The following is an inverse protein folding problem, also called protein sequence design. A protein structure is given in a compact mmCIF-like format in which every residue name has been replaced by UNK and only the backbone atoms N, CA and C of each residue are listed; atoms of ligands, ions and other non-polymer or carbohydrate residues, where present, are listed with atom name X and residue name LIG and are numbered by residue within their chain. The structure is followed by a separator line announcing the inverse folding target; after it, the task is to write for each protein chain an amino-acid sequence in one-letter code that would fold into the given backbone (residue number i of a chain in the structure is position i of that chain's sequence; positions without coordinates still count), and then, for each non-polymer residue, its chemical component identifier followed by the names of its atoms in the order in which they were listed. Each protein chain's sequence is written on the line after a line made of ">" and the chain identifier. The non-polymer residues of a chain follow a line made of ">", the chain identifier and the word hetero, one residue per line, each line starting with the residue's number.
data_IF_995355409284
#
_entry.id   IF_995355409284
#
_cell.length_a   1.000
_cell.length_b   1.000
_cell.length_c   1.000
_cell.angle_alpha   90.00
_cell.angle_beta   90.00
_cell.angle_gamma   90.00
#
_symmetry.space_group_name_H-M   'P 1'
#
loop_
_entity.id
_entity.type
_entity.pdbx_description
1 polymer ?
#
# COMPACT_ATOMS: atom_id res chain seq x y z
N UNK A 1 0.54 -16.42 21.46
CA UNK A 1 1.27 -16.72 20.03
C UNK A 1 1.93 -15.01 19.59
N UNK A 2 3.34 -14.65 19.02
CA UNK A 2 3.44 -13.40 18.88
C UNK A 2 4.23 -13.82 17.50
N UNK A 3 3.41 -12.81 16.73
CA UNK A 3 4.64 -12.34 15.69
C UNK A 3 5.49 -11.57 15.53
N UNK A 4 6.21 -11.48 14.74
CA UNK A 4 7.34 -9.95 14.32
C UNK A 4 7.31 -9.94 12.75
N UNK A 5 7.67 -9.09 12.42
CA UNK A 5 7.38 -7.88 11.17
C UNK A 5 9.28 -7.59 11.39
N UNK A 6 9.64 -8.50 10.17
CA UNK A 6 11.14 -7.77 9.86
C UNK A 6 11.97 -7.82 8.30
N UNK A 7 12.42 -6.43 8.60
CA UNK A 7 13.26 -7.06 6.78
C UNK A 7 14.24 -7.86 6.73
N UNK A 8 14.40 -8.37 7.68
CA UNK A 8 15.50 -9.01 7.98
C UNK A 8 15.61 -10.76 8.02
N UNK A 9 16.11 -11.42 6.70
CA UNK A 9 15.99 -13.00 6.51
C UNK A 9 16.29 -13.50 7.85
N UNK A 10 16.98 -13.02 8.36
CA UNK A 10 17.76 -14.47 9.57
C UNK A 10 16.60 -14.22 10.84
N UNK A 11 15.73 -13.31 10.98
CA UNK A 11 14.81 -12.58 11.89
C UNK A 11 13.47 -13.20 12.14
N UNK A 12 13.70 -13.81 11.10
CA UNK A 12 11.62 -14.59 10.65
C UNK A 12 11.32 -15.35 11.37
N UNK A 13 12.55 -16.27 11.66
CA UNK A 13 12.83 -17.67 12.27
C UNK A 13 13.02 -17.20 13.94
N UNK A 14 13.46 -15.89 14.33
CA UNK A 14 13.69 -15.31 15.60
C UNK A 14 12.91 -15.79 16.85
N UNK A 15 13.90 -16.41 17.57
CA UNK A 15 13.31 -16.89 18.93
C UNK A 15 12.54 -15.71 19.75
N UNK A 16 11.78 -15.05 20.63
CA UNK A 16 10.48 -16.28 20.89
C UNK A 16 9.17 -15.81 20.30
N UNK A 17 9.53 -15.91 18.62
CA UNK A 17 8.23 -15.60 18.22
C UNK A 17 8.02 -16.96 17.17
N UNK A 18 6.41 -16.93 16.58
CA UNK A 18 5.78 -18.01 16.48
C UNK A 18 5.48 -17.81 14.79
N UNK A 19 5.86 -16.91 14.41
CA UNK A 19 4.98 -16.33 12.85
C UNK A 19 6.29 -15.09 12.61
N UNK A 20 7.26 -15.24 11.57
CA UNK A 20 7.78 -14.25 10.83
C UNK A 20 7.19 -13.45 9.52
N UNK A 21 6.82 -12.29 9.39
CA UNK A 21 6.21 -11.55 8.33
C UNK A 21 7.13 -10.85 8.04
N UNK A 22 7.82 -11.20 6.64
CA UNK A 22 9.21 -10.81 5.87
C UNK A 22 8.50 -9.21 5.20
N UNK A 23 9.14 -8.16 5.60
CA UNK A 23 8.67 -7.41 4.46
C UNK A 23 9.57 -7.14 3.31
N UNK A 24 8.75 -7.67 1.76
CA UNK A 24 8.96 -7.44 0.95
C UNK A 24 9.21 -6.50 0.22
N UNK A 25 7.87 -5.88 0.59
CA UNK A 25 7.64 -3.97 0.27
C UNK A 25 7.15 -3.40 1.39
N UNK A 26 8.45 -2.35 1.86
CA UNK A 26 8.32 -1.47 3.29
C UNK A 26 7.87 0.12 2.16
N UNK A 27 7.25 0.65 3.62
CA UNK A 27 6.66 1.99 2.64
C UNK A 27 7.99 2.92 2.09
N UNK A 28 9.38 2.14 2.14
CA UNK A 28 10.56 3.79 1.92
C UNK A 28 10.55 3.31 0.72
N UNK A 29 10.19 2.31 -0.09
CA UNK A 29 10.09 1.92 -1.70
C UNK A 29 11.09 0.87 -2.04
N UNK A 30 11.47 0.21 -0.84
CA UNK A 30 13.07 -1.05 -0.99
C UNK A 30 11.73 -2.04 -1.30
N UNK A 31 12.18 -2.69 -2.69
CA UNK A 31 11.74 -4.13 -2.76
C UNK A 31 12.73 -5.34 -2.34
N UNK A 32 12.21 -6.54 -2.00
CA UNK A 32 13.27 -7.68 -1.80
C UNK A 32 12.57 -8.98 -2.23
N UNK A 33 13.35 -9.68 -2.76
CA UNK A 33 12.63 -11.03 -2.39
C UNK A 33 11.77 -12.05 -1.78
N UNK A 34 10.73 -12.41 -2.00
CA UNK A 34 9.94 -13.30 -1.26
C UNK A 34 10.74 -14.28 -0.65
N UNK A 35 10.47 -14.85 0.72
CA UNK A 35 10.81 -16.13 1.66
C UNK A 35 9.79 -16.79 1.29
N UNK A 36 10.42 -18.27 1.41
CA UNK A 36 9.57 -19.45 1.50
C UNK A 36 9.36 -19.97 2.90
N UNK A 37 9.70 -19.09 3.46
CA UNK A 37 9.69 -19.39 4.94
C UNK A 37 9.41 -18.52 6.28
N UNK A 38 8.40 -17.55 5.67
CA UNK A 38 7.82 -16.26 6.10
C UNK A 38 6.45 -15.72 5.16
N UNK A 39 5.80 -15.32 6.38
CA UNK A 39 4.57 -14.54 5.46
C UNK A 39 4.87 -13.48 5.09
N UNK A 40 4.72 -13.33 3.68
CA UNK A 40 5.45 -12.09 2.81
C UNK A 40 4.07 -10.34 3.18
N UNK A 41 4.79 -9.80 3.28
CA UNK A 41 4.31 -8.52 3.60
C UNK A 41 4.85 -7.58 2.73
N UNK A 42 3.71 -6.63 1.90
CA UNK A 42 3.79 -6.10 1.14
C UNK A 42 2.58 -4.12 1.59
N UNK A 43 4.01 -3.69 1.90
CA UNK A 43 3.50 -2.18 2.21
C UNK A 43 2.42 -1.79 0.72
N UNK A 44 1.09 -1.57 0.46
CA UNK A 44 0.51 -1.27 -0.73
C UNK A 44 0.56 -0.02 -1.23
N UNK A 45 0.14 1.18 -0.25
CA UNK A 45 0.01 1.77 -1.18
C UNK A 45 0.57 3.42 -0.23
N UNK A 46 1.84 2.86 0.70
CA UNK A 46 2.44 3.72 1.20
C UNK A 46 4.35 3.49 0.29
N UNK A 47 4.66 4.23 -0.01
CA UNK A 47 6.30 3.91 -0.98
C UNK A 47 6.74 5.54 -1.03
N UNK A 48 7.78 6.36 -0.31
CA UNK A 48 8.49 7.32 -0.10
C UNK A 48 9.33 7.20 -1.74
N UNK A 49 9.85 6.10 -2.25
CA UNK A 49 10.42 5.83 -3.33
C UNK A 49 9.62 6.45 -4.62
N UNK A 50 8.63 6.04 -4.71
CA UNK A 50 7.48 5.79 -5.90
C UNK A 50 6.84 7.51 -5.83
N UNK A 51 6.70 8.12 -4.55
CA UNK A 51 6.04 9.22 -4.58
C UNK A 51 7.74 10.23 -5.00
N UNK A 52 8.62 9.98 -4.42
CA UNK A 52 9.42 11.02 -5.14
C UNK A 52 10.31 11.02 -6.60
N UNK A 53 9.83 9.52 -7.17
CA UNK A 53 10.32 9.88 -9.00
C UNK A 53 8.88 10.18 -9.21
N UNK A 54 7.89 10.29 -9.53
CA UNK A 54 6.91 10.72 -9.57
C UNK A 54 6.03 11.20 -8.82
N UNK A 55 5.43 12.58 -8.94
CA UNK A 55 4.61 13.50 -8.14
C UNK A 55 2.68 12.95 -8.84
N UNK A 56 2.69 12.62 -9.71
CA UNK A 56 0.90 12.05 -10.45
C UNK A 56 1.04 10.84 -9.55
N UNK A 57 1.73 10.00 -9.00
CA UNK A 57 1.09 8.68 -7.98
C UNK A 57 0.69 9.57 -7.01
N UNK A 58 1.14 10.73 -6.05
CA UNK A 58 1.06 11.22 -4.59
C UNK A 58 -0.31 11.83 -4.66
N UNK A 59 -1.50 11.54 -3.69
CA UNK A 59 -2.64 11.91 -3.74
C UNK A 59 -2.66 13.21 -3.33
N UNK A 60 -3.32 14.22 -3.58
CA UNK A 60 -3.51 15.67 -2.98
C UNK A 60 -5.02 16.00 -2.57
N UNK A 61 -5.07 16.53 -1.61
CA UNK A 61 -6.49 16.98 -1.09
C UNK A 61 -7.08 18.15 -1.93
N UNK A 62 -8.46 18.55 -1.76
CA UNK A 62 -9.07 19.82 -2.75
C UNK A 62 -8.60 20.77 -3.06
N UNK A 63 -7.22 21.06 -2.00
CA UNK A 63 -6.28 22.41 -2.53
C UNK A 63 -5.07 22.21 -2.92
N UNK A 64 -4.99 20.56 -3.69
CA UNK A 64 -4.04 20.18 -4.67
C UNK A 64 -2.50 19.96 -3.29
N UNK A 65 -2.71 20.13 -2.17
CA UNK A 65 -1.89 19.62 -1.54
C UNK A 65 -1.74 18.46 -1.37
N UNK A 66 0.03 17.77 -1.62
CA UNK A 66 0.15 16.26 -1.44
C UNK A 66 0.02 16.14 -0.46
N UNK A 67 0.06 14.42 -0.29
CA UNK A 67 0.02 13.42 1.04
C UNK A 67 1.54 12.61 1.38
N UNK A 68 2.46 13.71 1.15
CA UNK A 68 3.36 13.07 2.01
C UNK A 68 4.20 13.70 3.14
N UNK A 69 5.37 12.97 3.40
CA UNK A 69 5.95 13.18 4.61
C UNK A 69 6.32 13.99 5.02
N UNK A 70 6.75 14.86 4.41
CA UNK A 70 6.48 16.50 4.63
C UNK A 70 5.43 17.10 5.54
N UNK A 71 4.19 16.60 5.56
CA UNK A 71 3.05 16.66 6.26
C UNK A 71 3.15 16.42 7.63
N UNK A 72 2.71 16.84 8.72
CA UNK A 72 2.88 16.96 9.95
C UNK A 72 1.96 15.30 10.23
N UNK A 73 1.21 15.08 9.68
CA UNK A 73 -0.12 13.86 9.47
C UNK A 73 0.72 12.21 9.11
N UNK A 74 1.61 12.40 8.48
CA UNK A 74 2.10 11.31 7.44
C UNK A 74 3.09 11.20 7.89
N UNK A 75 3.20 10.04 8.48
CA UNK A 75 4.43 8.87 8.57
C UNK A 75 5.52 8.50 7.44
N UNK A 76 4.81 8.18 6.89
CA UNK A 76 5.57 8.38 4.87
C UNK A 76 4.58 9.12 3.32
N UNK A 77 5.31 8.67 2.91
CA UNK A 77 4.22 9.43 1.36
C UNK A 77 3.49 8.36 0.90
N UNK A 78 1.91 8.56 0.38
CA UNK A 78 1.11 7.69 -0.07
C UNK A 78 1.02 7.81 -1.75
N UNK A 79 0.89 6.74 -1.72
CA UNK A 79 0.27 6.63 -3.61
C UNK A 79 -1.23 6.38 -3.30
N UNK A 80 -1.90 7.04 -4.34
CA UNK A 80 -3.18 7.24 -5.20
C UNK A 80 -3.77 5.92 -5.61
N UNK A 81 -4.37 4.82 -4.30
CA UNK A 81 -4.87 3.84 -4.74
C UNK A 81 -5.60 3.45 -6.16
N UNK A 82 -5.86 5.11 -6.85
CA UNK A 82 -6.71 4.17 -7.77
C UNK A 82 -6.10 4.44 -9.66
N UNK A 83 -4.38 4.43 -9.14
CA UNK A 83 -3.66 4.81 -10.21
C UNK A 83 -3.19 3.05 -10.63
N UNK A 84 -3.76 3.15 -12.38
CA UNK A 84 -4.17 1.66 -12.84
C UNK A 84 -2.51 0.78 -12.77
N UNK A 85 -1.49 1.67 -13.18
CA UNK A 85 -0.31 1.03 -13.28
C UNK A 85 0.30 0.62 -12.18
N UNK A 86 0.40 1.41 -11.03
CA UNK A 86 0.85 0.95 -9.76
C UNK A 86 -0.07 -0.14 -9.32
N UNK A 87 -1.20 -0.42 -9.07
CA UNK A 87 -2.18 -1.29 -8.64
C UNK A 87 -1.93 -2.37 -9.51
N UNK A 88 -1.05 -2.34 -11.01
CA UNK A 88 -0.73 -3.19 -11.52
C UNK A 88 0.50 -4.12 -10.73
N UNK A 89 1.31 -3.08 -10.86
CA UNK A 89 2.71 -3.18 -10.11
C UNK A 89 2.32 -4.19 -8.41
N UNK A 90 1.77 -3.73 -7.75
CA UNK A 90 1.00 -4.12 -6.45
C UNK A 90 0.61 -5.76 -6.61
N UNK A 91 0.16 -5.97 -7.73
CA UNK A 91 -0.56 -7.27 -8.05
C UNK A 91 0.19 -8.31 -8.58
N UNK A 92 1.58 -7.57 -9.32
CA UNK A 92 2.64 -8.46 -9.38
C UNK A 92 3.58 -9.39 -8.63
N UNK A 93 3.27 -7.91 -7.43
CA UNK A 93 4.64 -8.03 -5.98
C UNK A 93 3.94 -9.36 -5.50
N UNK A 94 2.26 -9.28 -5.27
CA UNK A 94 1.48 -10.18 -4.12
C UNK A 94 1.68 -11.35 -4.73
N UNK A 95 1.44 -11.25 -6.04
CA UNK A 95 1.44 -12.87 -6.67
C UNK A 95 2.55 -13.81 -6.16
N UNK A 96 3.86 -12.56 -6.33
CA UNK A 96 5.23 -13.27 -6.22
C UNK A 96 5.01 -13.77 -4.76
N UNK A 97 4.65 -12.94 -3.93
CA UNK A 97 4.58 -13.24 -2.37
C UNK A 97 3.69 -14.54 -2.16
N UNK A 98 2.46 -14.75 -3.25
CA UNK A 98 1.66 -16.01 -2.76
C UNK A 98 2.21 -17.09 -3.71
N UNK A 99 3.13 -17.35 -4.89
CA UNK A 99 3.81 -18.00 -5.23
C UNK A 99 4.97 -18.75 -4.45
N UNK A 100 5.52 -18.20 -3.62
CA UNK A 100 6.63 -18.51 -3.07
C UNK A 100 5.67 -18.98 -1.52
N UNK A 101 5.29 -18.40 -0.78
CA UNK A 101 4.85 -19.00 0.65
C UNK A 101 3.27 -19.34 0.94
N UNK A 102 2.64 -19.08 -0.16
CA UNK A 102 0.97 -18.90 0.09
C UNK A 102 0.43 -17.81 0.99
N UNK A 103 0.47 -17.40 1.80
CA UNK A 103 -0.31 -16.28 2.86
C UNK A 103 0.54 -15.46 2.34
N UNK A 104 -0.09 -14.33 2.09
CA UNK A 104 0.25 -12.94 2.26
C UNK A 104 -0.38 -11.71 3.11
N UNK A 105 0.53 -10.94 4.02
CA UNK A 105 -0.33 -9.79 4.35
C UNK A 105 0.28 -8.33 3.60
N UNK A 106 -1.15 -8.11 3.42
CA UNK A 106 -1.17 -6.25 2.89
C UNK A 106 -1.19 -5.63 4.36
N UNK A 107 0.18 -4.76 3.50
CA UNK A 107 -0.27 -3.51 4.55
C UNK A 107 -0.25 -1.88 3.91
N UNK A 108 -0.54 -0.97 4.57
CA UNK A 108 -1.28 0.19 4.18
C UNK A 108 -2.18 0.37 3.07
N UNK A 109 -3.19 -0.40 3.53
CA UNK A 109 -3.95 -0.73 2.19
C UNK A 109 -5.23 0.32 2.58
N UNK A 110 -4.91 1.25 1.52
CA UNK A 110 -5.78 2.28 2.08
C UNK A 110 -5.51 3.82 0.96
N UNK A 111 -6.70 4.41 1.19
CA UNK A 111 -6.32 5.76 0.93
C UNK A 111 -5.56 6.53 2.44
N UNK A 112 -5.30 7.88 1.84
CA UNK A 112 -4.56 8.50 2.76
C UNK A 112 -5.84 9.43 3.83
N UNK A 113 -5.73 9.63 4.77
CA UNK A 113 -5.97 10.50 5.49
C UNK A 113 -7.97 11.10 4.84
N UNK A 114 -8.53 10.98 5.24
CA UNK A 114 -10.04 12.09 5.18
C UNK A 114 -9.66 13.49 4.45
N UNK A 115 -10.39 13.41 3.35
CA UNK A 115 -10.12 14.78 2.58
C UNK A 115 -9.05 15.19 1.41
N UNK A 116 -8.40 13.88 1.02
CA UNK A 116 -7.45 13.42 -0.21
C UNK A 116 -8.04 12.22 -1.25
N UNK A 117 -7.45 12.29 -1.90
CA UNK A 117 -7.68 11.81 -3.20
C UNK A 117 -8.35 12.43 -4.23
N UNK A 118 -8.88 13.91 -4.10
CA UNK A 118 -9.33 15.07 -5.32
C UNK A 118 -8.51 15.17 -6.42
N UNK A 119 -7.54 14.21 -6.40
CA UNK A 119 -7.08 14.70 -7.94
C UNK A 119 -8.09 14.16 -9.05
N UNK A 120 -7.70 14.88 -10.64
CA UNK A 120 -8.73 14.87 -11.93
C UNK A 120 -9.22 13.21 -11.99
N UNK A 121 -7.94 12.46 -12.10
CA UNK A 121 -8.81 11.00 -11.39
C UNK A 121 -9.66 10.53 -10.80
N UNK A 122 -9.54 10.71 -9.16
CA UNK A 122 -9.98 10.19 -8.57
C UNK A 122 -11.84 10.87 -8.74
N UNK A 123 -11.74 12.26 -8.73
CA UNK A 123 -12.88 13.19 -8.98
C UNK A 123 -13.64 12.41 -10.14
N UNK A 124 -13.24 12.36 -11.87
CA UNK A 124 -13.66 11.56 -12.44
C UNK A 124 -14.14 10.17 -12.18
N UNK A 125 -13.59 9.36 -11.64
CA UNK A 125 -14.15 7.78 -11.12
C UNK A 125 -14.85 7.78 -10.18
N UNK A 126 -14.90 9.25 -9.00
CA UNK A 126 -16.34 9.01 -8.12
C UNK A 126 -17.57 9.35 -9.27
N UNK A 127 -17.25 10.41 -9.84
CA UNK A 127 -18.02 11.06 -10.87
C UNK A 127 -19.13 9.65 -11.99
N UNK A 128 -18.12 9.02 -12.67
CA UNK A 128 -18.36 7.67 -12.99
C UNK A 128 -19.36 6.83 -12.35
N UNK A 129 -18.60 6.05 -10.95
CA UNK A 129 -19.72 5.82 -10.00
C UNK A 129 -20.68 5.26 -9.61
N UNK A 130 -21.42 4.57 -9.29
CA UNK A 130 -22.72 4.32 -8.47
C UNK A 130 -23.26 5.20 -7.46
N UNK A 131 -22.06 5.94 -6.88
CA UNK A 131 -21.93 6.44 -5.26
C UNK A 131 -22.11 7.64 -5.22
N UNK A 132 -22.83 7.92 -4.45
CA UNK A 132 -23.51 9.67 -4.00
C UNK A 132 -22.34 10.30 -2.65
N UNK A 133 -21.62 8.65 -2.02
CA UNK A 133 -20.76 9.13 -0.93
C UNK A 133 -19.35 9.24 -1.80
N UNK A 134 -18.56 10.00 -1.13
CA UNK A 134 -17.14 9.80 -1.62
C UNK A 134 -16.47 8.67 -0.74
N UNK A 135 -16.66 8.50 0.60
CA UNK A 135 -16.19 7.59 1.18
C UNK A 135 -16.81 6.27 1.49
N UNK A 136 -18.04 6.01 0.70
CA UNK A 136 -18.64 4.80 0.40
C UNK A 136 -17.75 4.19 -0.69
N UNK A 137 -17.60 5.34 -1.72
CA UNK A 137 -16.84 5.03 -2.66
C UNK A 137 -15.12 4.51 -3.18
N UNK A 138 -14.79 5.86 -1.34
CA UNK A 138 -13.24 5.07 -1.05
C UNK A 138 -13.22 3.17 -0.93
N UNK A 139 -13.83 3.44 -0.09
CA UNK A 139 -14.14 2.18 0.70
C UNK A 139 -14.45 0.58 -0.73
N UNK A 140 -15.00 1.01 -1.97
CA UNK A 140 -15.59 -0.05 -2.81
C UNK A 140 -13.99 -0.41 -3.40
N UNK A 141 -13.44 0.65 -3.69
CA UNK A 141 -12.20 1.01 -4.49
C UNK A 141 -11.21 0.03 -3.52
N UNK A 142 -11.17 -0.06 -2.56
CA UNK A 142 -10.08 -0.56 -1.59
C UNK A 142 -10.83 -2.38 -1.33
N UNK A 143 -11.87 -2.28 -1.41
CA UNK A 143 -12.56 -3.52 -1.14
C UNK A 143 -12.19 -4.71 -2.69
N UNK A 144 -12.12 -4.14 -3.57
CA UNK A 144 -12.13 -4.32 -5.00
C UNK A 144 -10.71 -4.66 -4.92
N UNK A 145 -9.71 -3.96 -4.57
CA UNK A 145 -8.33 -4.40 -4.77
C UNK A 145 -8.03 -5.31 -3.43
N UNK A 146 -8.62 -5.72 -2.90
CA UNK A 146 -8.18 -6.69 -1.71
C UNK A 146 -9.34 -8.17 -2.24
N UNK A 147 -10.19 -8.00 -2.79
CA UNK A 147 -11.20 -9.20 -3.54
C UNK A 147 -10.14 -10.09 -4.40
#
# INVERSE_FOLDING_TARGET
>A
MYGVVTRNADEVAMEPFDLGFYEVKDVTGRAAEPLPNAVNMVSCFGDNAAASENDDLVPVDERGEPATRDREYFDWAYICPTHPEYREGLFEIIADCAAENGDVRLDDVGFPREGFCHCDRCERLFAESDRDDFADWRADVITEFVA
#
